data_IF_093680442875
#
_entry.id   IF_093680442875
#
_cell.length_a   1.000
_cell.length_b   1.000
_cell.length_c   1.000
_cell.angle_alpha   90.00
_cell.angle_beta   90.00
_cell.angle_gamma   90.00
#
_symmetry.space_group_name_H-M   'P 1'
#
loop_
_entity.id
_entity.type
_entity.pdbx_description
1 polymer ?
#
# COMPACT_ATOMS: atom_id res chain seq x y z
N UNK A 1 3.44 -1.95 9.89
CA UNK A 1 2.99 -2.95 10.59
C UNK A 1 3.58 -4.05 10.63
N UNK A 2 3.94 -4.80 9.01
CA UNK A 2 4.51 -5.81 9.14
C UNK A 2 6.05 -5.88 9.58
N UNK A 3 6.67 -5.21 9.43
CA UNK A 3 8.17 -4.77 9.85
C UNK A 3 8.10 -4.72 11.76
N UNK A 4 6.90 -4.05 11.89
CA UNK A 4 6.81 -3.81 13.74
C UNK A 4 6.21 -5.12 14.18
N UNK A 5 5.74 -5.90 13.72
CA UNK A 5 5.31 -7.09 13.97
C UNK A 5 5.81 -8.24 13.96
N UNK A 6 6.95 -8.33 12.62
CA UNK A 6 7.99 -9.29 13.13
C UNK A 6 8.85 -9.17 13.86
N UNK A 7 9.05 -8.30 14.90
CA UNK A 7 9.98 -7.80 15.56
C UNK A 7 10.04 -8.96 17.07
N UNK A 8 9.22 -9.42 16.95
CA UNK A 8 8.70 -10.29 18.55
C UNK A 8 8.74 -11.89 18.01
N UNK A 9 10.05 -12.11 17.29
CA UNK A 9 9.54 -13.27 16.40
C UNK A 9 8.56 -14.12 15.77
N UNK A 10 7.81 -13.32 15.16
CA UNK A 10 6.55 -13.56 14.95
C UNK A 10 7.38 -14.21 13.29
N UNK A 11 6.64 -14.95 12.76
CA UNK A 11 6.43 -15.17 11.30
C UNK A 11 5.32 -14.51 10.75
N UNK A 12 5.23 -12.81 10.17
CA UNK A 12 4.17 -12.00 9.99
C UNK A 12 4.16 -12.23 8.24
N UNK A 13 2.67 -12.71 7.82
CA UNK A 13 3.55 -12.76 6.39
C UNK A 13 1.65 -11.78 6.09
N UNK A 14 1.35 -11.55 4.45
CA UNK A 14 0.72 -10.39 3.83
C UNK A 14 -0.54 -11.54 3.02
N UNK A 15 -1.60 -11.58 3.32
CA UNK A 15 -2.76 -11.83 2.26
C UNK A 15 -3.49 -10.88 1.86
N UNK A 16 -3.18 -10.99 0.33
CA UNK A 16 -3.93 -10.35 -0.54
C UNK A 16 -4.96 -10.75 -1.76
N UNK A 17 -5.60 -10.14 -2.57
CA UNK A 17 -6.79 -11.32 -3.42
C UNK A 17 -5.99 -11.58 -4.91
N UNK A 18 -4.51 -10.31 -4.81
CA UNK A 18 -3.88 -10.54 -6.20
C UNK A 18 -4.96 -10.22 -7.49
N UNK A 19 -5.46 -8.76 -6.92
CA UNK A 19 -6.13 -8.24 -8.25
C UNK A 19 -5.63 -7.78 -9.23
N UNK A 20 -6.20 -8.03 -10.29
CA UNK A 20 -5.07 -7.54 -11.77
C UNK A 20 -3.93 -8.53 -11.79
N UNK A 21 -4.25 -9.89 -11.36
CA UNK A 21 -3.27 -10.46 -11.54
C UNK A 21 -3.98 -11.86 -12.26
N UNK A 22 -3.50 -12.92 -12.99
CA UNK A 22 -3.96 -13.75 -13.75
C UNK A 22 -3.93 -14.86 -12.70
N UNK A 23 -2.77 -14.86 -11.92
CA UNK A 23 -2.98 -16.11 -10.56
C UNK A 23 -3.94 -16.33 -9.89
N UNK A 24 -5.04 -16.72 -9.35
CA UNK A 24 -6.06 -17.12 -8.52
C UNK A 24 -5.47 -17.44 -7.21
N UNK A 25 -4.19 -18.38 -6.90
CA UNK A 25 -3.74 -18.47 -5.92
C UNK A 25 -4.98 -19.98 -5.62
N UNK A 26 -4.37 -20.79 -4.16
CA UNK A 26 -3.62 -19.76 -3.18
C UNK A 26 -2.10 -20.07 -3.87
N UNK A 27 -0.84 -19.28 -3.29
CA UNK A 27 0.17 -19.10 -4.11
C UNK A 27 0.85 -18.21 -3.05
N UNK A 28 2.03 -18.53 -2.41
CA UNK A 28 3.26 -17.76 -1.78
C UNK A 28 4.09 -16.72 -3.45
N UNK A 29 3.89 -15.59 -3.15
CA UNK A 29 4.67 -14.78 -3.94
C UNK A 29 6.14 -14.50 -4.01
N UNK A 30 6.47 -15.18 -4.94
CA UNK A 30 7.95 -14.87 -5.04
C UNK A 30 8.52 -13.53 -6.04
N UNK A 31 9.15 -12.71 -5.07
CA UNK A 31 9.62 -11.58 -5.85
C UNK A 31 10.77 -11.58 -6.98
N UNK A 32 11.67 -12.85 -7.09
CA UNK A 32 12.41 -12.95 -8.25
C UNK A 32 12.23 -13.86 -8.81
N UNK A 33 11.04 -14.66 -9.31
CA UNK A 33 10.70 -15.05 -10.36
C UNK A 33 8.86 -14.44 -10.47
N UNK A 34 8.06 -13.99 -9.73
CA UNK A 34 7.19 -13.68 -10.23
C UNK A 34 6.89 -12.22 -10.82
N UNK A 35 5.60 -12.01 -12.07
CA UNK A 35 5.50 -10.86 -12.37
C UNK A 35 4.51 -10.19 -11.99
N UNK A 36 3.80 -8.58 -12.11
CA UNK A 36 2.77 -8.08 -12.02
C UNK A 36 1.33 -8.42 -12.29
N UNK A 37 2.19 -8.63 -13.96
CA UNK A 37 0.52 -9.58 -14.52
C UNK A 37 -0.03 -10.62 -13.71
N UNK A 38 1.14 -11.58 -13.48
CA UNK A 38 0.57 -13.01 -13.17
C UNK A 38 -0.33 -12.82 -11.19
N UNK A 39 0.57 -12.36 -10.27
CA UNK A 39 0.08 -11.97 -9.12
C UNK A 39 -0.33 -10.61 -8.65
N UNK A 40 0.15 -9.41 -9.25
CA UNK A 40 -0.95 -8.64 -9.29
C UNK A 40 0.42 -7.53 -8.52
N UNK A 41 0.33 -6.32 -8.68
CA UNK A 41 1.32 -5.08 -8.07
C UNK A 41 1.70 -5.02 -7.30
N UNK A 42 0.06 -5.00 -6.10
CA UNK A 42 0.35 -5.16 -4.75
C UNK A 42 1.35 -5.72 -3.88
N UNK A 43 0.52 -7.53 -4.62
CA UNK A 43 1.52 -8.34 -3.61
C UNK A 43 2.81 -8.69 -4.09
N UNK A 44 3.18 -8.40 -5.51
CA UNK A 44 4.47 -8.46 -6.03
C UNK A 44 5.05 -7.09 -5.05
N UNK A 45 4.86 -5.96 -4.72
CA UNK A 45 5.53 -5.25 -3.79
C UNK A 45 5.61 -5.84 -2.41
N UNK A 46 4.75 -5.83 -1.94
CA UNK A 46 4.16 -6.73 -0.72
C UNK A 46 5.47 -7.58 -0.42
N UNK A 47 5.57 -8.65 -1.21
CA UNK A 47 6.65 -9.65 -1.33
C UNK A 47 8.59 -9.13 -1.46
N UNK A 48 8.23 -7.65 -1.89
CA UNK A 48 9.73 -7.35 -1.72
C UNK A 48 10.41 -7.09 -0.25
N UNK A 49 9.70 -7.12 0.06
CA UNK A 49 9.76 -6.63 2.05
C UNK A 49 9.20 -7.63 2.88
N UNK A 50 9.08 -8.52 2.60
CA UNK A 50 8.42 -9.87 3.02
C UNK A 50 7.56 -10.54 2.86
N UNK A 51 7.65 -11.58 3.43
CA UNK A 51 6.44 -12.88 2.91
C UNK A 51 4.87 -12.56 2.96
N UNK A 52 4.90 -12.26 1.19
CA UNK A 52 3.11 -12.38 0.86
C UNK A 52 2.68 -13.34 0.18
N UNK A 53 1.17 -13.71 0.01
CA UNK A 53 0.25 -14.34 -0.28
C UNK A 53 -1.09 -13.83 -0.77
N UNK A 54 -0.90 -14.76 -1.94
CA UNK A 54 -2.34 -14.33 -2.93
C UNK A 54 -3.80 -15.90 -3.19
N UNK A 55 -4.41 -15.42 -2.76
CA UNK A 55 -5.86 -16.10 -3.15
C UNK A 55 -6.96 -15.33 -3.07
N UNK A 56 -8.11 -16.15 -4.14
CA UNK A 56 -9.12 -16.04 -4.05
C UNK A 56 -9.94 -16.09 -3.01
N UNK A 57 -10.25 -17.55 -3.01
CA UNK A 57 -10.18 -18.15 -1.74
C UNK A 57 -9.21 -17.94 -0.72
N UNK A 58 -9.71 -17.05 0.34
CA UNK A 58 -8.90 -16.38 1.66
C UNK A 58 -8.75 -17.36 2.29
N UNK A 59 -10.19 -17.88 2.42
CA UNK A 59 -9.92 -19.17 3.93
C UNK A 59 -8.83 -20.24 3.69
N UNK A 60 -9.17 -20.85 1.92
CA UNK A 60 -8.02 -22.16 1.50
C UNK A 60 -6.84 -21.51 1.68
N UNK A 61 -6.26 -19.97 1.50
CA UNK A 61 -5.04 -19.44 1.74
C UNK A 61 -4.65 -19.32 2.72
N UNK A 62 -5.81 -19.13 3.86
CA UNK A 62 -5.05 -18.73 5.35
C UNK A 62 -4.82 -20.11 6.06
N UNK A 63 -5.49 -21.22 5.47
CA UNK A 63 -5.05 -22.35 6.13
C UNK A 63 -3.88 -22.93 5.94
N UNK A 64 -3.63 -22.65 4.33
CA UNK A 64 -2.34 -22.84 4.21
C UNK A 64 -1.20 -22.42 4.51
N UNK A 65 -1.28 -20.85 4.54
CA UNK A 65 -0.39 -19.82 5.47
C UNK A 65 0.22 -20.49 6.86
N UNK A 66 -1.20 -20.82 7.83
CA UNK A 66 -1.44 -21.48 9.35
C UNK A 66 -0.26 -22.74 9.05
N UNK A 67 -0.57 -23.77 7.83
CA UNK A 67 0.25 -24.92 7.71
C UNK A 67 1.23 -24.70 7.92
N UNK A 68 1.87 -24.14 7.29
CA UNK A 68 3.41 -23.62 6.70
C UNK A 68 4.06 -22.27 7.81
N UNK A 69 2.98 -22.82 8.56
CA UNK A 69 3.59 -21.62 9.99
C UNK A 69 3.72 -20.67 10.20
N UNK A 70 2.93 -20.21 9.40
CA UNK A 70 2.75 -18.52 9.82
C UNK A 70 1.90 -18.33 10.66
N UNK A 71 2.26 -17.01 11.95
CA UNK A 71 1.87 -16.91 13.16
C UNK A 71 1.07 -15.80 13.05
N UNK A 72 0.96 -15.04 11.92
CA UNK A 72 -0.08 -13.66 12.19
C UNK A 72 -0.28 -13.60 10.52
N UNK A 73 -1.05 -13.00 10.29
CA UNK A 73 -1.66 -12.85 8.66
C UNK A 73 -2.36 -11.38 8.90
N UNK A 74 -1.65 -10.69 7.81
CA UNK A 74 -2.31 -9.17 7.59
C UNK A 74 -3.07 -9.04 6.22
N UNK A 75 -4.10 -8.93 6.31
CA UNK A 75 -5.12 -9.04 5.06
C UNK A 75 -4.59 -7.54 4.74
N UNK A 76 -4.76 -7.44 2.77
CA UNK A 76 -4.86 -6.12 2.38
C UNK A 76 -5.89 -6.29 2.03
N UNK A 77 -6.99 -4.98 2.03
CA UNK A 77 -8.20 -4.77 1.69
C UNK A 77 -9.14 -6.35 2.02
N UNK A 78 -8.78 -6.12 3.48
CA UNK A 78 -9.73 -7.71 4.25
C UNK A 78 -10.56 -7.18 4.91
N UNK A 79 -10.85 -5.60 5.14
CA UNK A 79 -12.23 -5.43 5.85
C UNK A 79 -13.19 -5.69 5.92
N UNK A 80 -13.71 -5.51 4.59
CA UNK A 80 -14.96 -6.08 3.97
C UNK A 80 -15.41 -7.71 3.67
N UNK A 81 -14.18 -8.30 3.59
CA UNK A 81 -14.32 -9.52 3.47
C UNK A 81 -15.03 -10.57 4.45
N UNK A 82 -15.83 -10.84 4.49
CA UNK A 82 -16.71 -11.81 5.67
C UNK A 82 -16.13 -13.44 5.86
N UNK A 83 -15.73 -14.10 4.79
CA UNK A 83 -14.82 -14.84 4.99
C UNK A 83 -13.84 -15.97 6.31
N UNK A 84 -13.29 -15.07 6.62
CA UNK A 84 -12.43 -14.98 7.35
C UNK A 84 -12.33 -14.00 8.58
N UNK A 85 -12.57 -14.38 10.62
CA UNK A 85 -12.69 -13.45 11.80
C UNK A 85 -11.52 -13.01 11.51
N UNK A 86 -11.23 -11.73 11.80
CA UNK A 86 -10.31 -10.32 11.96
C UNK A 86 -10.14 -10.36 13.83
N UNK A 87 -9.19 -10.67 13.95
CA UNK A 87 -9.13 -10.52 15.40
C UNK A 87 -8.60 -8.81 15.98
N UNK A 88 -8.14 -8.29 14.50
CA UNK A 88 -7.88 -6.95 14.97
C UNK A 88 -7.71 -6.38 13.60
N UNK A 89 -9.06 -5.52 12.95
CA UNK A 89 -9.64 -4.33 11.62
C UNK A 89 -9.39 -3.23 12.09
N UNK A 90 -8.74 -2.74 11.57
CA UNK A 90 -7.58 -1.21 11.06
C UNK A 90 -8.34 -0.94 9.99
N UNK A 91 -9.30 0.50 10.07
CA UNK A 91 -9.72 1.29 8.87
C UNK A 91 -8.77 2.23 8.54
N UNK A 92 -7.94 2.65 7.41
CA UNK A 92 -7.39 3.60 6.89
C UNK A 92 -8.09 4.65 6.05
N UNK A 93 -8.02 5.62 6.60
CA UNK A 93 -8.96 6.85 5.84
C UNK A 93 -8.16 7.72 5.65
N UNK A 94 -7.70 8.11 4.20
CA UNK A 94 -7.12 9.60 3.73
C UNK A 94 -7.75 10.83 4.54
N UNK A 95 -6.90 11.66 5.06
CA UNK A 95 -7.51 12.61 5.68
C UNK A 95 -8.42 13.60 4.43
N UNK A 96 -7.70 13.81 3.53
CA UNK A 96 -8.18 14.88 2.10
C UNK A 96 -9.50 14.46 1.41
N UNK A 97 -9.91 12.95 1.12
CA UNK A 97 -10.41 12.30 0.98
C UNK A 97 -11.74 11.99 1.04
N UNK A 98 -11.23 11.38 2.51
CA UNK A 98 -12.26 11.16 3.50
C UNK A 98 -12.77 10.09 3.35
N UNK A 99 -14.47 9.83 3.03
CA UNK A 99 -15.64 8.72 2.62
C UNK A 99 -16.34 9.67 1.40
N UNK A 100 -15.55 10.19 0.46
CA UNK A 100 -15.98 10.88 -0.79
C UNK A 100 -17.21 12.17 -0.49
N UNK A 101 -18.22 11.26 -1.28
CA UNK A 101 -19.85 12.03 -0.88
C UNK A 101 -20.23 11.16 -0.16
N UNK A 102 -19.80 9.95 0.57
CA UNK A 102 -20.38 9.37 1.89
C UNK A 102 -21.70 8.41 1.26
N UNK A 103 -22.16 8.25 0.27
CA UNK A 103 -22.69 7.48 -0.48
C UNK A 103 -22.15 6.15 -0.94
N UNK A 104 -23.06 4.94 -0.63
CA UNK A 104 -22.75 3.62 -1.32
C UNK A 104 -23.06 3.52 -2.59
N UNK A 105 -22.08 2.90 -3.55
CA UNK A 105 -22.40 2.59 -5.02
C UNK A 105 -23.71 2.63 -5.25
N UNK A 106 -24.27 2.81 -6.39
CA UNK A 106 -23.53 3.33 -7.39
C UNK A 106 -23.90 5.51 -7.07
N UNK A 107 -24.29 5.50 -6.52
CA UNK A 107 -24.53 7.14 -5.92
C UNK A 107 -23.00 7.62 -5.36
N UNK A 108 -21.87 6.87 -4.77
CA UNK A 108 -20.97 7.24 -4.42
C UNK A 108 -19.85 6.17 -4.05
N UNK A 109 -18.53 6.31 -4.01
CA UNK A 109 -17.67 5.35 -4.00
C UNK A 109 -18.07 4.32 -3.11
N UNK A 110 -18.25 4.20 -1.24
CA UNK A 110 -18.48 3.50 -0.98
C UNK A 110 -19.35 1.94 -1.30
N UNK A 111 -18.61 0.92 -0.92
CA UNK A 111 -19.10 -0.40 -0.66
C UNK A 111 -20.00 -0.92 0.53
N UNK A 112 -19.99 -0.10 1.63
CA UNK A 112 -21.33 -0.13 2.43
C UNK A 112 -20.95 1.47 3.43
N UNK A 113 -22.18 1.50 4.10
CA UNK A 113 -22.43 2.98 4.67
C UNK A 113 -21.16 3.26 5.65
N UNK A 114 -21.21 4.20 5.83
CA UNK A 114 -19.82 4.91 6.79
C UNK A 114 -19.81 3.97 8.14
N UNK A 115 -21.27 4.43 8.99
CA UNK A 115 -21.40 3.98 10.02
C UNK A 115 -21.51 2.06 9.95
N UNK A 116 -21.90 1.25 9.59
CA UNK A 116 -21.96 -0.21 9.08
C UNK A 116 -20.10 -0.20 9.26
N UNK A 117 -19.20 0.21 8.00
CA UNK A 117 -18.21 0.00 7.88
C UNK A 117 -17.36 0.09 9.51
N UNK A 118 -17.33 1.65 10.22
CA UNK A 118 -16.92 1.99 11.41
C UNK A 118 -17.06 1.34 12.59
N UNK A 119 -18.23 0.50 12.43
CA UNK A 119 -18.86 -0.34 13.67
C UNK A 119 -18.10 -1.83 14.36
N UNK A 120 -17.95 -2.42 12.89
CA UNK A 120 -16.03 -2.95 12.87
C UNK A 120 -14.89 -3.11 12.95
N UNK A 121 -14.90 -1.42 13.19
CA UNK A 121 -13.23 -1.37 13.03
C UNK A 121 -12.51 -1.26 14.30
N UNK A 122 -11.77 -1.46 14.74
CA UNK A 122 -11.45 -2.05 16.32
C UNK A 122 -10.44 -0.75 16.27
N UNK A 123 -9.57 0.20 15.37
CA UNK A 123 -9.08 1.48 15.58
C UNK A 123 -9.07 2.25 13.63
N UNK A 124 -9.01 3.24 14.07
CA UNK A 124 -8.88 4.20 12.43
C UNK A 124 -7.45 4.61 12.38
N UNK A 125 -6.85 4.58 11.11
CA UNK A 125 -5.27 5.39 10.94
C UNK A 125 -5.83 6.13 9.65
N UNK A 126 -5.80 7.72 10.23
CA UNK A 126 -5.82 8.70 9.42
C UNK A 126 -4.88 9.14 8.75
N UNK A 127 -4.36 8.97 7.40
CA UNK A 127 -3.54 9.04 6.60
C UNK A 127 -3.05 10.19 5.78
N UNK A 128 -2.49 11.39 6.45
CA UNK A 128 -1.93 12.11 5.49
C UNK A 128 -2.18 13.58 6.81
N UNK A 129 -2.38 14.74 6.16
CA UNK A 129 -2.69 16.34 7.02
C UNK A 129 -3.69 16.33 6.14
N UNK A 130 -4.27 16.99 7.73
CA UNK A 130 -6.41 17.37 7.19
C UNK A 130 -6.73 16.85 8.46
N UNK A 131 -8.11 17.40 8.56
CA UNK A 131 -9.20 17.51 9.60
C UNK A 131 -9.93 16.00 9.02
N UNK A 132 -9.99 14.93 9.66
CA UNK A 132 -10.62 13.95 9.27
C UNK A 132 -11.93 13.88 9.14
N UNK A 133 -12.81 13.26 8.66
CA UNK A 133 -14.53 13.55 8.54
C UNK A 133 -14.65 13.19 9.97
N UNK A 134 -15.91 13.70 9.84
CA UNK A 134 -16.89 14.62 11.31
C UNK A 134 -17.28 12.72 11.85
N UNK A 135 -17.23 11.71 11.26
CA UNK A 135 -17.80 10.50 11.29
C UNK A 135 -16.43 9.48 11.78
N UNK A 136 -15.53 10.02 12.12
CA UNK A 136 -14.16 9.28 12.35
C UNK A 136 -14.16 9.96 13.82
N UNK A 137 -14.42 11.11 14.42
CA UNK A 137 -13.95 12.05 15.65
C UNK A 137 -15.50 12.12 16.53
N UNK A 138 -16.32 10.72 15.91
CA UNK A 138 -17.49 10.29 16.72
C UNK A 138 -16.84 9.13 17.10
N UNK A 139 -16.33 8.25 16.02
CA UNK A 139 -16.13 6.53 16.21
C UNK A 139 -15.93 6.45 17.68
N UNK A 140 -16.89 5.09 18.44
CA UNK A 140 -15.62 4.98 19.72
C UNK A 140 -14.68 4.60 19.45
N UNK A 141 -13.35 4.03 18.72
CA UNK A 141 -13.06 3.60 18.58
C UNK A 141 -11.37 4.20 18.95
N UNK A 142 -10.24 4.00 18.52
CA UNK A 142 -9.05 4.47 18.64
C UNK A 142 -8.79 5.12 17.60
N UNK A 143 -8.10 6.45 17.42
CA UNK A 143 -7.77 7.23 15.60
C UNK A 143 -6.54 7.44 15.93
N UNK A 144 -5.47 6.58 15.35
CA UNK A 144 -4.18 6.83 15.04
C UNK A 144 -4.03 8.34 13.89
N UNK A 145 -2.88 8.85 14.19
CA UNK A 145 -2.29 9.95 12.68
C UNK A 145 -1.46 9.19 12.36
N UNK A 146 -0.93 9.73 10.93
CA UNK A 146 -0.12 8.63 10.44
C UNK A 146 0.07 9.43 8.76
N UNK A 147 1.23 10.02 8.58
CA UNK A 147 1.48 10.46 7.66
C UNK A 147 2.68 9.28 6.68
N UNK A 148 2.74 9.79 5.36
CA UNK A 148 3.75 9.18 4.43
C UNK A 148 5.21 10.00 4.58
N UNK A 149 6.06 8.81 4.65
CA UNK A 149 7.75 9.57 4.60
C UNK A 149 8.43 8.51 3.58
N UNK A 150 9.71 9.43 3.16
CA UNK A 150 10.67 8.47 2.50
C UNK A 150 11.24 7.48 3.38
N UNK A 151 11.67 6.36 2.83
CA UNK A 151 12.26 5.28 3.88
C UNK A 151 13.45 5.56 3.71
N UNK A 152 14.54 6.54 2.98
CA UNK A 152 15.56 6.43 2.94
C UNK A 152 15.89 8.06 2.49
N UNK A 153 17.29 8.42 1.69
CA UNK A 153 17.75 10.07 1.38
C UNK A 153 16.92 10.46 0.52
N UNK A 154 16.27 11.23 0.06
CA UNK A 154 16.09 12.09 -1.00
C UNK A 154 17.05 12.22 -2.23
N UNK A 155 16.50 11.72 -3.14
CA UNK A 155 17.55 11.78 -4.84
C UNK A 155 18.37 13.25 -5.12
N UNK A 156 19.47 13.59 -5.07
CA UNK A 156 20.03 14.78 -5.05
C UNK A 156 20.00 15.34 -6.80
N UNK A 157 20.01 16.12 -7.23
CA UNK A 157 19.63 16.65 -8.39
C UNK A 157 18.59 16.76 -9.19
N UNK A 158 18.63 17.14 -10.22
CA UNK A 158 17.59 17.27 -11.56
C UNK A 158 16.76 15.91 -11.31
N UNK A 159 15.28 15.75 -11.42
CA UNK A 159 14.61 14.52 -11.95
C UNK A 159 13.54 14.91 -12.89
N UNK A 160 13.08 13.44 -13.98
CA UNK A 160 11.39 14.15 -14.30
C UNK A 160 10.96 12.82 -13.63
N UNK A 161 10.14 13.15 -12.95
CA UNK A 161 8.84 12.41 -12.48
C UNK A 161 8.10 11.47 -13.07
N UNK A 162 7.83 10.43 -12.70
CA UNK A 162 6.40 9.92 -13.67
C UNK A 162 5.73 8.89 -12.44
N UNK A 163 4.26 8.62 -12.62
CA UNK A 163 3.51 7.88 -11.83
C UNK A 163 2.04 7.06 -12.57
N UNK A 164 2.00 6.11 -12.85
CA UNK A 164 1.03 5.92 -13.41
C UNK A 164 -0.51 5.02 -11.89
N UNK A 165 -0.67 5.84 -10.86
CA UNK A 165 -1.57 5.61 -9.81
C UNK A 165 -2.61 6.03 -9.96
N UNK A 166 -3.60 5.72 -8.75
CA UNK A 166 -4.86 6.73 -9.06
C UNK A 166 -4.97 7.88 -8.33
N UNK A 167 -4.28 8.22 -8.03
CA UNK A 167 -3.26 10.12 -7.89
C UNK A 167 -2.27 10.40 -8.01
N UNK A 168 -1.71 10.34 -9.23
CA UNK A 168 -0.08 10.57 -9.32
C UNK A 168 0.13 12.23 -8.62
N UNK A 169 -1.00 12.93 -8.49
CA UNK A 169 -0.15 14.51 -8.30
C UNK A 169 0.32 14.46 -6.42
N UNK A 170 -0.31 13.24 -5.97
CA UNK A 170 -0.15 12.96 -4.01
C UNK A 170 1.71 12.47 -4.09
N UNK A 171 1.79 11.88 -5.38
CA UNK A 171 3.71 11.62 -5.77
C UNK A 171 4.17 12.67 -5.50
N UNK A 172 3.75 13.46 -6.53
CA UNK A 172 4.75 14.68 -6.92
C UNK A 172 4.46 15.36 -5.86
N UNK A 173 3.45 15.85 -5.39
CA UNK A 173 3.65 16.94 -4.04
C UNK A 173 4.43 16.24 -2.82
N UNK A 174 4.30 14.70 -2.45
CA UNK A 174 5.70 14.12 -1.38
C UNK A 174 6.59 14.33 -1.92
N UNK A 175 7.04 14.11 -3.08
CA UNK A 175 8.88 14.84 -3.83
C UNK A 175 8.81 16.06 -3.26
N UNK A 176 8.05 17.05 -3.59
CA UNK A 176 8.30 18.59 -3.71
C UNK A 176 8.44 18.71 -2.01
N UNK A 177 7.45 18.46 -1.34
CA UNK A 177 7.58 18.41 0.05
C UNK A 177 8.89 17.81 0.72
N UNK A 178 9.14 16.81 0.46
CA UNK A 178 10.70 16.11 0.43
C UNK A 178 12.06 16.99 -0.53
N UNK A 179 11.48 18.53 -0.86
CA UNK A 179 12.66 18.99 -1.71
C UNK A 179 13.37 18.67 -3.07
N UNK A 180 12.78 17.64 -3.55
CA UNK A 180 13.31 16.68 -4.56
C UNK A 180 13.20 17.92 -5.86
N UNK A 181 14.57 17.97 -6.80
CA UNK A 181 14.24 19.21 -7.64
C UNK A 181 13.74 18.27 -9.06
N UNK A 182 12.31 18.36 -8.95
CA UNK A 182 11.41 17.50 -9.95
C UNK A 182 11.42 18.99 -10.94
N UNK A 183 12.04 18.67 -12.10
CA UNK A 183 12.12 19.68 -13.55
C UNK A 183 10.75 18.84 -14.17
N UNK A 184 9.95 18.00 -14.61
CA UNK A 184 8.82 17.63 -15.01
C UNK A 184 8.46 16.58 -14.39
N UNK A 185 7.01 16.40 -14.56
CA UNK A 185 6.01 15.29 -13.70
C UNK A 185 4.93 15.04 -15.02
N UNK A 186 5.32 13.61 -15.05
CA UNK A 186 4.59 13.09 -16.68
C UNK A 186 3.18 12.00 -15.46
N UNK A 187 1.94 12.25 -15.75
CA UNK A 187 1.06 11.69 -15.17
C UNK A 187 0.61 10.20 -16.25
N UNK A 188 0.09 9.05 -15.79
CA UNK A 188 -0.29 7.88 -16.10
C UNK A 188 -1.47 7.83 -15.74
N UNK A 189 -2.49 7.13 -16.85
CA UNK A 189 -3.60 6.38 -15.71
C UNK A 189 -3.39 5.89 -14.87
N UNK A 190 -4.34 5.44 -13.83
CA UNK A 190 -3.89 4.18 -12.83
C UNK A 190 -3.87 2.78 -13.33
N UNK A 191 -2.70 2.09 -12.92
CA UNK A 191 -2.06 0.98 -13.22
C UNK A 191 -1.98 0.67 -14.82
N UNK A 192 -1.16 1.75 -15.39
CA UNK A 192 -0.68 1.74 -16.56
C UNK A 192 0.46 0.63 -17.07
N UNK A 193 -0.09 0.31 -17.96
CA UNK A 193 1.29 -0.95 -18.50
C UNK A 193 2.03 0.20 -18.95
N UNK A 194 3.46 0.41 -18.97
CA UNK A 194 4.42 0.90 -19.78
C UNK A 194 5.10 0.24 -20.68
N UNK A 195 4.94 1.26 -21.76
CA UNK A 195 5.10 0.35 -23.55
C UNK A 195 6.53 0.66 -23.66
N UNK A 196 7.39 0.18 -24.24
CA UNK A 196 8.37 0.54 -24.62
C UNK A 196 8.41 1.96 -25.50
N UNK A 197 7.54 2.54 -26.21
CA UNK A 197 7.62 3.67 -26.85
C UNK A 197 7.50 5.33 -25.35
N UNK A 198 6.56 4.90 -24.29
CA UNK A 198 6.09 5.29 -23.03
C UNK A 198 7.64 5.67 -22.73
N UNK A 199 8.42 4.58 -22.26
CA UNK A 199 9.56 4.62 -21.44
C UNK A 199 10.90 5.01 -22.55
N UNK A 200 10.76 5.06 -23.56
CA UNK A 200 11.96 5.67 -24.73
C UNK A 200 11.40 7.22 -25.04
N UNK A 201 10.07 7.86 -24.64
CA UNK A 201 9.52 9.36 -24.14
C UNK A 201 10.01 9.38 -22.96
N UNK A 202 10.03 8.72 -22.33
CA UNK A 202 10.79 8.97 -20.47
C UNK A 202 11.99 9.33 -20.63
N UNK A 203 12.97 8.40 -21.10
CA UNK A 203 14.05 8.62 -21.30
C UNK A 203 14.55 9.80 -21.89
N UNK A 204 14.05 9.90 -23.57
CA UNK A 204 14.69 11.27 -24.03
C UNK A 204 14.36 12.63 -23.17
N UNK A 205 12.96 12.59 -22.76
CA UNK A 205 12.44 13.68 -21.87
C UNK A 205 13.91 13.81 -21.05
N UNK A 206 14.33 12.70 -19.99
CA UNK A 206 14.78 13.10 -18.91
C UNK A 206 16.47 13.63 -19.18
N UNK A 207 17.10 12.62 -20.43
CA UNK A 207 18.55 13.12 -21.03
C UNK A 207 18.32 14.51 -21.60
N UNK A 208 16.90 15.24 -22.58
CA UNK A 208 17.14 16.86 -22.78
C UNK A 208 17.31 17.53 -21.45
N UNK A 209 16.04 17.31 -20.36
CA UNK A 209 16.95 17.89 -19.24
C UNK A 209 17.91 17.69 -18.30
N UNK A 210 19.00 16.59 -18.90
CA UNK A 210 20.12 16.42 -18.04
C UNK A 210 19.57 15.49 -16.62
N UNK A 211 18.30 15.45 -16.35
CA UNK A 211 17.82 14.67 -15.61
C UNK A 211 17.68 12.58 -15.01
N UNK A 212 17.33 12.62 -13.83
CA UNK A 212 17.39 11.10 -14.15
C UNK A 212 15.76 10.86 -13.09
N UNK A 213 15.07 9.83 -14.00
CA UNK A 213 14.13 9.12 -13.93
C UNK A 213 13.70 8.98 -12.16
N UNK A 214 12.10 9.36 -12.06
CA UNK A 214 12.06 8.77 -10.63
C UNK A 214 10.70 8.21 -10.66
N UNK A 215 10.12 7.58 -10.17
CA UNK A 215 8.90 6.90 -9.93
C UNK A 215 8.36 6.14 -8.47
N UNK A 216 6.88 5.63 -8.84
CA UNK A 216 6.49 5.30 -7.28
C UNK A 216 6.94 3.87 -6.98
N UNK A 217 7.06 3.05 -6.05
CA UNK A 217 7.39 1.66 -5.93
C UNK A 217 6.55 1.12 -6.79
N UNK A 218 5.02 1.44 -6.91
CA UNK A 218 4.18 0.63 -7.16
C UNK A 218 4.14 0.70 -8.90
N UNK A 219 4.84 1.14 -9.43
CA UNK A 219 5.32 1.54 -10.79
C UNK A 219 6.18 0.99 -11.06
N UNK A 220 7.41 1.23 -10.62
CA UNK A 220 8.91 1.22 -10.59
C UNK A 220 8.93 -0.77 -10.45
N UNK A 221 7.95 -1.82 -9.72
CA UNK A 221 8.28 -2.84 -9.97
C UNK A 221 7.04 -3.59 -11.04
N UNK A 222 6.31 -2.39 -12.05
CA UNK A 222 5.97 -3.42 -12.74
C UNK A 222 6.71 -2.67 -14.66
N UNK A 223 7.90 -1.99 -14.17
CA UNK A 223 8.73 -1.74 -15.56
C UNK A 223 9.49 -2.99 -15.91
N UNK A 224 9.81 -3.05 -16.82
CA UNK A 224 10.72 -4.22 -17.07
C UNK A 224 11.86 -4.34 -16.51
N UNK A 225 12.54 -5.38 -16.50
CA UNK A 225 14.03 -5.25 -15.67
C UNK A 225 15.15 -4.38 -16.16
N UNK A 226 15.36 -4.53 -17.37
CA UNK A 226 16.20 -3.88 -18.28
C UNK A 226 15.96 -2.41 -18.12
N UNK A 227 14.89 -1.41 -17.36
CA UNK A 227 14.70 -0.69 -17.28
C UNK A 227 14.93 -0.11 -16.20
N UNK A 228 14.36 -0.77 -15.14
CA UNK A 228 14.61 -0.47 -13.96
C UNK A 228 15.63 -0.31 -13.34
N UNK A 229 17.29 -0.43 -13.97
CA UNK A 229 18.86 0.04 -14.14
C UNK A 229 18.63 0.99 -14.09
N UNK A 230 18.29 1.90 -14.83
CA UNK A 230 17.84 3.38 -15.18
C UNK A 230 17.16 4.23 -14.36
N UNK A 231 16.18 3.81 -13.71
CA UNK A 231 14.72 4.57 -13.29
C UNK A 231 15.04 4.37 -11.66
N UNK A 232 14.89 5.22 -10.82
CA UNK A 232 15.07 5.33 -9.39
C UNK A 232 13.25 5.38 -8.69
N UNK A 233 13.35 4.21 -8.18
CA UNK A 233 11.81 4.31 -7.06
C UNK A 233 12.17 5.25 -5.93
N UNK A 234 10.94 5.69 -5.95
CA UNK A 234 11.10 6.61 -4.46
C UNK A 234 10.58 6.09 -3.17
N UNK A 235 10.63 5.15 -2.45
CA UNK A 235 10.35 3.81 -1.59
C UNK A 235 9.46 5.09 -0.29
N UNK A 236 8.26 4.93 0.26
CA UNK A 236 7.79 5.46 0.70
C UNK A 236 7.29 4.33 2.57
N UNK A 237 7.11 4.99 3.50
CA UNK A 237 6.37 4.17 4.76
C UNK A 237 5.36 5.45 5.37
N UNK A 238 4.32 4.52 6.24
CA UNK A 238 3.66 5.38 6.96
C UNK A 238 4.64 5.54 7.95
N UNK A 239 4.43 6.33 8.77
CA UNK A 239 5.03 7.07 10.15
C UNK A 239 3.86 7.17 10.58
N UNK A 240 3.72 6.71 11.91
CA UNK A 240 2.88 7.07 12.84
C UNK A 240 3.45 8.08 14.41
N UNK A 241 2.29 9.10 14.19
CA UNK A 241 2.44 10.22 14.77
C UNK A 241 2.58 9.80 16.71
N UNK A 242 1.77 8.58 16.94
CA UNK A 242 1.74 8.08 18.34
C UNK A 242 2.01 6.56 18.00
N UNK A 243 3.11 6.35 18.42
CA UNK A 243 3.71 4.75 18.69
C UNK A 243 3.20 4.10 19.31
N UNK A 244 2.72 5.04 20.87
CA UNK A 244 2.51 4.19 22.16
C UNK A 244 1.18 3.82 21.88
N UNK A 245 0.47 4.63 21.02
CA UNK A 245 -1.14 4.49 20.81
C UNK A 245 -1.27 3.15 19.74
N UNK A 246 -0.45 3.54 18.94
CA UNK A 246 -0.10 1.85 18.25
C UNK A 246 -0.20 0.47 18.85
N UNK A 247 0.92 0.77 19.60
CA UNK A 247 1.54 -0.44 20.53
C UNK A 247 0.07 -0.99 21.37
N UNK A 248 -0.30 0.36 21.90
CA UNK A 248 -1.76 0.08 22.74
C UNK A 248 -2.94 -1.17 21.81
N UNK A 249 -2.97 -0.38 20.43
CA UNK A 249 -4.14 -0.99 19.77
C UNK A 249 -3.50 -2.46 19.26
N UNK A 250 -2.04 -2.82 18.78
CA UNK A 250 -2.00 -3.95 18.54
C UNK A 250 -1.36 -4.95 19.71
N UNK A 251 -1.49 -4.73 20.99
CA UNK A 251 -1.14 -5.54 22.18
C UNK A 251 -2.13 -6.46 22.23
N UNK A 252 -3.37 -6.85 21.94
CA UNK A 252 -4.37 -7.53 22.10
C UNK A 252 -3.94 -9.20 20.94
N UNK A 253 -3.43 -8.51 20.08
CA UNK A 253 -2.83 -9.30 19.02
C UNK A 253 -1.76 -10.39 19.88
N UNK A 254 -0.72 -9.32 19.70
CA UNK A 254 0.52 -9.55 21.04
C UNK A 254 0.46 -10.80 21.17
N UNK A 255 -0.12 -10.12 22.75
CA UNK A 255 -0.76 -11.20 24.07
C UNK A 255 -1.46 -12.02 23.30
N UNK A 256 -1.84 -12.72 22.20
CA UNK A 256 -2.62 -14.08 21.82
C UNK A 256 -2.10 -14.77 20.76
N UNK A 257 -1.14 -14.17 20.53
CA UNK A 257 0.13 -15.16 19.62
C UNK A 257 1.11 -15.86 21.28
N UNK A 258 1.70 -14.86 21.90
CA UNK A 258 2.32 -15.72 23.16
C UNK A 258 1.33 -16.61 24.06
N UNK A 259 0.16 -16.90 24.20
CA UNK A 259 -0.03 -17.81 24.96
C UNK A 259 -0.31 -19.37 23.98
#
# INVERSE_FOLDING_TARGET
LREKLSRDDLRVATLSRGYGGSNKGPHQVDPETDIATDVGDEPLMLAQTGEAWIGVDRVETARLMAASGVDLIIMDDGHQNPSLHKDLSLVVVDATAGFGNGYVIPKGPLRETVAAGLSRADAIIVMGDGRPPDAIAQAPVPTLSAHVAPTGTPPSGPVVAFAGIGRPQKFFDTLSAHKVEMIDAVPFPDHHVFTKADLAYLHDLAKSRSARLITTEKDYIRLPEADRATIMSFPVSAVFEDTALLDTVLAPIIEKLRK
#
